data_IF_685094883525
#
_entry.id   IF_685094883525
#
_cell.length_a   1.000
_cell.length_b   1.000
_cell.length_c   1.000
_cell.angle_alpha   90.00
_cell.angle_beta   90.00
_cell.angle_gamma   90.00
#
_symmetry.space_group_name_H-M   'P 1'
#
loop_
_entity.id
_entity.type
_entity.pdbx_description
1 polymer ?
#
# COMPACT_ATOMS: atom_id res chain seq x y z
N UNK A 1 -14.34 -1.17 -19.86
CA UNK A 1 -13.46 -1.01 -18.49
C UNK A 1 -14.22 -1.77 -17.48
N UNK A 2 -14.74 -2.87 -18.01
CA UNK A 2 -15.84 -3.94 -16.79
C UNK A 2 -15.60 -4.86 -16.21
N UNK A 3 -13.67 -5.14 -16.55
CA UNK A 3 -13.55 -6.74 -16.13
C UNK A 3 -13.10 -6.56 -14.76
N UNK A 4 -12.88 -5.60 -14.02
CA UNK A 4 -12.54 -5.97 -12.67
C UNK A 4 -13.58 -5.71 -11.36
N UNK A 5 -14.42 -4.79 -11.84
CA UNK A 5 -16.00 -4.66 -10.96
C UNK A 5 -16.55 -6.29 -10.68
N UNK A 6 -16.67 -6.84 -11.79
CA UNK A 6 -17.23 -8.13 -11.31
C UNK A 6 -16.27 -8.92 -10.07
N UNK A 7 -15.15 -8.96 -10.33
CA UNK A 7 -14.11 -9.71 -9.00
C UNK A 7 -14.48 -9.70 -7.74
N UNK A 8 -14.14 -8.16 -7.33
CA UNK A 8 -14.25 -7.50 -6.29
C UNK A 8 -16.18 -7.46 -5.74
N UNK A 9 -16.97 -7.70 -6.16
CA UNK A 9 -18.54 -7.92 -6.04
C UNK A 9 -18.71 -9.32 -6.10
N UNK A 10 -17.96 -10.20 -6.12
CA UNK A 10 -17.95 -11.73 -6.09
C UNK A 10 -17.02 -11.45 -4.65
N UNK A 11 -16.08 -11.19 -3.88
CA UNK A 11 -15.18 -11.13 -3.35
C UNK A 11 -16.09 -10.86 -2.61
N UNK A 12 -16.51 -9.62 -2.78
CA UNK A 12 -17.63 -9.22 -0.96
C UNK A 12 -18.67 -10.13 -0.96
N UNK A 13 -19.83 -10.42 -1.39
CA UNK A 13 -20.85 -11.52 -1.74
C UNK A 13 -19.77 -12.78 -0.90
N UNK A 14 -18.64 -13.18 -1.51
CA UNK A 14 -18.40 -14.45 -0.91
C UNK A 14 -18.08 -14.27 1.05
N UNK A 15 -17.66 -13.10 1.12
CA UNK A 15 -17.05 -12.93 2.26
C UNK A 15 -18.59 -12.21 2.99
N UNK A 16 -19.57 -11.60 3.03
CA UNK A 16 -20.83 -11.80 3.49
C UNK A 16 -21.21 -12.63 3.80
N UNK A 17 -21.76 -13.59 2.67
CA UNK A 17 -22.12 -14.77 2.88
C UNK A 17 -21.49 -15.87 4.48
N UNK A 18 -20.00 -15.50 4.22
CA UNK A 18 -19.47 -16.38 4.95
C UNK A 18 -19.65 -15.85 6.70
N UNK A 19 -19.64 -14.64 6.56
CA UNK A 19 -20.14 -13.72 7.83
C UNK A 19 -21.25 -14.12 8.36
N UNK A 20 -22.65 -13.90 7.65
CA UNK A 20 -23.70 -14.33 7.87
C UNK A 20 -23.67 -16.14 8.51
N UNK A 21 -23.30 -16.77 7.91
CA UNK A 21 -22.81 -18.52 8.21
C UNK A 21 -22.67 -18.43 9.66
N UNK A 22 -21.52 -18.00 9.61
CA UNK A 22 -20.75 -18.15 10.64
C UNK A 22 -21.14 -17.47 12.19
N UNK A 23 -22.05 -16.23 12.18
CA UNK A 23 -22.98 -15.62 13.22
C UNK A 23 -24.57 -16.53 12.98
N UNK A 24 -24.94 -17.02 12.20
CA UNK A 24 -26.06 -17.77 12.21
C UNK A 24 -25.75 -19.74 13.07
N UNK A 25 -24.23 -20.02 12.84
CA UNK A 25 -23.73 -21.39 13.10
C UNK A 25 -23.06 -21.01 14.53
N UNK A 26 -22.42 -19.70 15.63
CA UNK A 26 -22.31 -18.93 16.41
C UNK A 26 -22.92 -19.02 17.36
N UNK A 27 -23.92 -17.53 16.88
CA UNK A 27 -25.13 -17.09 18.17
C UNK A 27 -26.37 -17.33 18.13
N UNK A 28 -26.69 -17.46 16.85
CA UNK A 28 -28.10 -17.96 16.38
C UNK A 28 -28.59 -19.50 16.65
N UNK A 29 -27.65 -20.47 16.39
CA UNK A 29 -28.04 -22.21 16.52
C UNK A 29 -28.84 -22.62 17.76
N UNK A 30 -28.62 -21.67 19.13
CA UNK A 30 -29.41 -21.91 19.97
C UNK A 30 -30.49 -21.45 20.29
N UNK A 31 -31.52 -21.00 18.81
CA UNK A 31 -32.46 -20.77 18.90
C UNK A 31 -33.23 -20.80 17.59
N UNK A 32 -34.12 -21.76 17.66
CA UNK A 32 -35.30 -22.04 16.61
C UNK A 32 -35.67 -21.23 16.00
N UNK A 33 -36.25 -20.11 17.04
CA UNK A 33 -37.17 -18.93 16.57
C UNK A 33 -35.85 -17.90 15.65
N UNK A 34 -34.77 -17.61 16.39
CA UNK A 34 -33.67 -16.85 15.33
C UNK A 34 -33.80 -17.13 14.47
N UNK A 35 -32.93 -19.22 14.27
CA UNK A 35 -32.92 -19.14 12.89
C UNK A 35 -33.57 -19.10 11.72
N UNK A 36 -34.92 -19.19 12.61
CA UNK A 36 -35.98 -19.01 11.27
C UNK A 36 -36.20 -17.94 10.75
N UNK A 37 -35.73 -16.81 11.06
CA UNK A 37 -35.62 -15.31 10.71
C UNK A 37 -34.21 -14.75 10.71
N UNK A 38 -33.15 -15.72 10.59
CA UNK A 38 -31.81 -16.05 10.10
C UNK A 38 -31.44 -14.92 9.09
N UNK A 39 -32.61 -15.32 7.85
CA UNK A 39 -32.22 -15.43 6.62
C UNK A 39 -32.39 -13.90 6.60
N UNK A 40 -33.81 -13.23 7.26
CA UNK A 40 -34.58 -11.92 6.62
C UNK A 40 -33.34 -10.84 7.51
N UNK A 41 -32.91 -11.14 8.76
CA UNK A 41 -32.12 -10.68 9.70
C UNK A 41 -30.16 -10.07 8.98
N UNK A 42 -29.79 -11.31 8.31
CA UNK A 42 -28.59 -11.12 7.89
C UNK A 42 -28.31 -10.70 6.69
N UNK A 43 -29.57 -11.33 5.87
CA UNK A 43 -29.88 -11.32 4.41
C UNK A 43 -30.00 -9.90 3.33
N UNK A 44 -30.21 -10.10 1.90
CA UNK A 44 -29.80 -9.05 1.28
C UNK A 44 -31.18 -7.93 1.73
N UNK A 45 -32.26 -8.54 2.47
CA UNK A 45 -33.17 -7.78 2.62
C UNK A 45 -33.61 -6.85 3.91
N UNK A 46 -32.13 -6.74 4.29
CA UNK A 46 -32.43 -6.38 5.48
C UNK A 46 -31.81 -4.60 5.20
N UNK A 47 -32.61 -4.03 6.10
CA UNK A 47 -32.53 -2.26 5.86
C UNK A 47 -30.78 -2.17 6.16
N UNK A 48 -30.39 -1.02 5.45
CA UNK A 48 -28.83 -0.95 5.36
C UNK A 48 -28.04 -0.48 6.87
N UNK A 49 -29.03 0.14 7.20
CA UNK A 49 -28.61 0.30 8.69
C UNK A 49 -28.11 -1.01 9.79
N UNK A 50 -28.52 -1.99 9.07
CA UNK A 50 -28.62 -3.31 10.38
C UNK A 50 -28.05 -3.97 9.40
N UNK A 51 -27.31 -4.10 8.03
CA UNK A 51 -26.78 -5.06 7.25
C UNK A 51 -25.19 -5.08 8.25
N UNK A 52 -24.81 -6.32 7.60
CA UNK A 52 -23.94 -6.93 8.74
C UNK A 52 -22.66 -6.44 8.11
N UNK A 53 -22.59 -5.78 6.59
CA UNK A 53 -21.76 -5.43 5.76
C UNK A 53 -22.15 -4.17 4.94
N UNK A 54 -21.35 -3.06 4.88
CA UNK A 54 -21.48 -1.95 3.85
C UNK A 54 -20.93 -2.38 2.57
N UNK A 55 -21.57 -1.99 1.85
CA UNK A 55 -21.10 -1.90 0.25
C UNK A 55 -19.68 -1.33 0.56
N UNK A 56 -18.81 -2.36 -0.66
CA UNK A 56 -17.18 -2.03 -0.44
C UNK A 56 -16.93 -0.27 -1.49
N UNK A 57 -16.35 0.65 -0.64
CA UNK A 57 -15.37 1.37 -1.07
C UNK A 57 -14.18 1.10 -2.33
N UNK A 58 -14.02 1.47 -3.02
CA UNK A 58 -12.76 1.08 -4.10
C UNK A 58 -12.28 2.21 -3.83
N UNK A 59 -11.20 2.69 -3.61
CA UNK A 59 -10.24 3.62 -3.68
C UNK A 59 -9.01 3.62 -4.61
N UNK A 60 -9.07 4.02 -5.84
CA UNK A 60 -7.32 3.74 -6.74
C UNK A 60 -6.82 4.82 -6.42
N UNK A 61 -5.22 4.58 -5.84
CA UNK A 61 -4.42 4.82 -6.00
C UNK A 61 -3.54 5.09 -7.12
N UNK A 62 -2.88 6.28 -7.75
CA UNK A 62 -1.93 6.26 -9.02
C UNK A 62 -0.68 5.72 -8.48
N UNK A 63 -0.16 4.62 -9.39
CA UNK A 63 1.03 3.99 -8.93
C UNK A 63 2.22 5.13 -9.34
N UNK A 64 3.26 4.90 -7.85
CA UNK A 64 4.44 5.93 -7.88
C UNK A 64 5.40 5.66 -9.25
N UNK A 65 5.76 6.77 -9.95
CA UNK A 65 6.48 7.21 -10.97
C UNK A 65 8.08 6.52 -10.40
N UNK A 66 8.65 5.61 -11.27
CA UNK A 66 10.12 5.13 -11.12
C UNK A 66 10.56 5.36 -12.38
N UNK A 67 12.18 5.31 -11.64
CA UNK A 67 13.27 6.41 -12.30
C UNK A 67 14.20 5.38 -12.98
N UNK A 68 14.50 4.86 -13.98
CA UNK A 68 15.31 4.42 -14.69
C UNK A 68 16.78 5.21 -14.15
N UNK A 69 18.43 4.45 -14.15
CA UNK A 69 19.22 4.60 -14.01
C UNK A 69 19.11 6.37 -12.64
N UNK A 70 17.82 6.32 -12.14
CA UNK A 70 17.85 7.06 -10.93
C UNK A 70 19.19 7.67 -10.24
N UNK A 71 19.69 6.93 -9.56
CA UNK A 71 20.89 7.11 -8.76
C UNK A 71 22.38 8.05 -9.86
N UNK A 72 22.09 7.28 -11.29
CA UNK A 72 23.36 7.29 -11.49
C UNK A 72 23.12 8.60 -12.41
N UNK A 73 21.91 9.49 -13.21
CA UNK A 73 21.28 10.27 -13.42
C UNK A 73 21.10 11.55 -12.07
N UNK A 74 21.27 11.16 -10.92
CA UNK A 74 21.05 12.04 -9.70
C UNK A 74 22.23 13.14 -9.34
N UNK A 75 22.02 14.44 -9.19
CA UNK A 75 22.64 15.78 -8.77
C UNK A 75 23.15 15.34 -7.68
N UNK A 76 24.21 13.89 -7.13
CA UNK A 76 24.97 14.25 -5.98
C UNK A 76 26.61 14.11 -6.38
N UNK A 77 26.75 14.58 -5.19
CA UNK A 77 28.83 13.89 -5.77
C UNK A 77 29.58 12.67 -5.91
N UNK A 78 30.60 12.78 -6.82
CA UNK A 78 30.78 11.55 -7.52
C UNK A 78 31.17 10.21 -6.69
N UNK A 79 31.37 10.82 -5.51
CA UNK A 79 32.12 9.68 -4.61
C UNK A 79 31.71 8.92 -4.38
N UNK A 80 30.22 10.38 -4.30
CA UNK A 80 28.92 9.05 -3.35
C UNK A 80 27.90 8.18 -4.42
N UNK A 81 27.83 8.55 -5.52
CA UNK A 81 27.39 8.56 -6.66
C UNK A 81 27.91 6.77 -6.76
N UNK A 82 29.22 6.53 -6.62
CA UNK A 82 29.88 5.42 -7.27
C UNK A 82 29.85 4.02 -5.95
N UNK A 83 29.57 4.95 -5.35
CA UNK A 83 29.48 4.01 -3.59
C UNK A 83 28.26 3.31 -3.89
N UNK A 84 27.18 4.49 -3.96
CA UNK A 84 25.66 4.20 -3.96
C UNK A 84 25.28 3.05 -5.44
N UNK A 85 26.04 3.30 -6.66
CA UNK A 85 26.02 2.26 -7.51
C UNK A 85 26.94 1.10 -7.22
N UNK A 86 27.82 0.54 -6.47
CA UNK A 86 28.28 -0.48 -6.16
C UNK A 86 27.29 -1.22 -5.25
N UNK A 87 26.15 -0.60 -4.42
CA UNK A 87 25.20 -0.80 -3.22
C UNK A 87 23.75 -1.44 -4.22
N UNK A 88 23.70 -0.86 -5.30
CA UNK A 88 22.33 -1.36 -6.23
C UNK A 88 23.15 -2.35 -7.27
N UNK A 89 24.62 -2.64 -7.36
CA UNK A 89 25.28 -3.86 -8.04
C UNK A 89 24.69 -5.01 -7.22
N UNK A 90 25.13 -4.59 -6.02
CA UNK A 90 25.32 -5.71 -4.68
C UNK A 90 23.98 -5.84 -4.06
N UNK A 91 22.79 -5.22 -4.66
CA UNK A 91 21.48 -5.53 -4.10
C UNK A 91 21.45 -5.46 -2.71
N UNK A 92 22.17 -4.01 -2.29
CA UNK A 92 22.10 -3.60 -0.75
C UNK A 92 21.54 -3.06 -0.29
N UNK A 93 19.79 -2.49 -0.13
CA UNK A 93 19.03 -1.61 0.12
C UNK A 93 18.71 -0.24 -1.32
N UNK A 94 19.39 -0.48 -2.25
CA UNK A 94 19.28 0.70 -3.14
C UNK A 94 18.88 -0.05 -4.35
N UNK A 95 18.15 0.28 -4.96
CA UNK A 95 17.25 -0.35 -6.18
C UNK A 95 17.62 0.59 -7.58
N UNK A 96 17.85 -0.08 -8.30
CA UNK A 96 18.04 0.18 -9.96
C UNK A 96 17.20 0.87 -10.57
N UNK A 97 16.02 0.85 -9.94
CA UNK A 97 14.66 2.00 -10.82
C UNK A 97 13.81 2.23 -9.43
N UNK A 98 14.75 3.16 -8.74
CA UNK A 98 13.76 3.83 -7.67
C UNK A 98 12.92 4.80 -8.04
N UNK A 99 11.94 5.18 -6.99
CA UNK A 99 11.04 5.89 -7.16
C UNK A 99 11.44 7.48 -7.39
N UNK A 100 11.06 8.58 -7.87
CA UNK A 100 11.08 9.61 -8.04
C UNK A 100 11.28 10.64 -6.77
N UNK A 101 10.55 10.26 -5.96
CA UNK A 101 10.45 10.96 -4.69
C UNK A 101 11.24 10.71 -4.03
N UNK A 102 12.24 9.16 -4.14
CA UNK A 102 13.56 8.71 -3.52
C UNK A 102 14.61 9.38 -3.95
N UNK A 103 14.88 9.55 -5.35
CA UNK A 103 15.86 10.67 -6.05
C UNK A 103 15.86 11.73 -5.34
N UNK A 104 14.61 12.33 -5.54
CA UNK A 104 14.78 13.91 -5.39
C UNK A 104 14.68 14.21 -4.23
N UNK A 105 14.60 13.23 -3.01
CA UNK A 105 14.78 13.51 -1.44
C UNK A 105 15.80 13.39 -1.57
N UNK A 106 16.78 12.18 -2.06
CA UNK A 106 18.31 11.93 -2.04
C UNK A 106 18.98 13.65 -2.74
N UNK A 107 18.83 13.99 -3.89
CA UNK A 107 19.09 15.11 -4.27
C UNK A 107 19.13 16.58 -3.51
N UNK A 108 18.01 16.50 -2.88
CA UNK A 108 17.79 17.70 -2.03
C UNK A 108 18.33 17.11 -0.41
N UNK A 109 18.81 16.54 -0.24
CA UNK A 109 19.06 16.28 0.91
C UNK A 109 21.11 16.42 0.90
N UNK A 110 21.41 15.84 0.10
CA UNK A 110 22.51 16.15 -0.30
C UNK A 110 23.14 17.20 -0.75
N UNK A 111 22.31 17.95 -0.90
CA UNK A 111 22.20 19.89 -0.94
C UNK A 111 22.01 20.98 -0.19
N UNK A 112 21.63 19.88 1.14
CA UNK A 112 21.85 20.60 2.44
C UNK A 112 20.11 21.55 2.69
N UNK A 113 19.31 20.87 1.68
CA UNK A 113 17.66 21.40 1.81
C UNK A 113 17.30 20.36 3.29
N UNK A 114 16.37 21.32 3.48
CA UNK A 114 15.10 20.13 3.82
C UNK A 114 13.89 19.94 3.59
N UNK A 115 13.55 18.31 3.95
CA UNK A 115 12.62 17.98 3.28
C UNK A 115 11.33 17.63 3.71
N UNK A 116 10.64 17.58 3.30
CA UNK A 116 9.56 16.95 3.73
C UNK A 116 8.65 15.79 2.81
N UNK A 117 8.68 14.79 3.23
CA UNK A 117 8.16 13.59 2.31
C UNK A 117 6.42 13.19 2.98
N UNK A 118 5.70 13.41 1.70
CA UNK A 118 4.25 13.11 2.26
C UNK A 118 4.00 11.85 1.14
N UNK A 119 3.82 10.41 1.26
CA UNK A 119 3.10 9.77 0.27
C UNK A 119 2.63 8.65 0.94
N UNK A 120 1.89 7.84 0.15
CA UNK A 120 1.16 7.00 0.87
C UNK A 120 2.34 5.83 1.64
N UNK A 121 1.68 4.70 2.16
CA UNK A 121 2.02 3.54 3.41
C UNK A 121 2.95 2.70 1.76
N UNK A 122 3.75 2.09 2.27
CA UNK A 122 4.14 1.34 0.75
C UNK A 122 4.89 1.59 0.16
N UNK A 123 5.33 3.41 -0.48
CA UNK A 123 6.31 3.90 -1.17
C UNK A 123 7.40 4.16 -1.01
N UNK A 124 7.93 3.00 0.06
CA UNK A 124 9.44 3.08 0.52
C UNK A 124 9.56 4.70 0.81
N UNK A 125 9.28 5.49 1.80
CA UNK A 125 9.79 6.77 2.17
C UNK A 125 10.75 6.44 3.36
N UNK A 126 11.14 4.92 3.56
CA UNK A 126 12.59 4.87 4.58
C UNK A 126 13.41 5.40 3.98
N UNK A 127 13.34 4.51 2.31
CA UNK A 127 14.77 5.33 1.70
C UNK A 127 14.67 6.71 1.19
N UNK A 128 14.34 7.15 1.49
CA UNK A 128 14.06 9.34 1.22
C UNK A 128 14.82 9.42 2.75
N UNK A 129 14.95 9.00 3.56
CA UNK A 129 16.38 9.38 4.66
C UNK A 129 17.25 8.14 4.81
N UNK A 130 17.33 6.92 4.70
CA UNK A 130 18.18 6.63 4.75
C UNK A 130 19.58 6.66 3.55
N UNK A 131 18.86 6.84 2.74
CA UNK A 131 20.01 7.25 1.28
C UNK A 131 20.23 8.26 1.75
N UNK A 132 20.24 9.70 1.98
CA UNK A 132 20.88 10.09 2.54
C UNK A 132 22.06 10.83 3.62
N UNK A 133 21.39 9.60 4.68
CA UNK A 133 22.16 9.28 5.79
C UNK A 133 23.47 8.78 5.46
N UNK A 134 23.19 7.68 4.95
CA UNK A 134 24.72 6.74 3.82
C UNK A 134 25.33 7.33 3.37
N UNK A 135 24.61 8.38 2.38
CA UNK A 135 25.51 9.27 1.77
C UNK A 135 26.29 10.22 2.48
N UNK A 136 25.96 10.63 3.09
CA UNK A 136 26.55 12.05 4.49
C UNK A 136 27.76 11.18 5.40
N UNK A 137 27.41 10.07 5.59
CA UNK A 137 28.91 8.86 5.72
C UNK A 137 29.69 8.76 4.65
N UNK A 138 29.32 8.42 3.60
CA UNK A 138 30.23 8.03 2.63
C UNK A 138 31.30 9.26 2.43
N UNK A 139 30.83 11.08 2.69
CA UNK A 139 31.00 12.07 2.69
C UNK A 139 32.41 12.47 3.94
N UNK A 140 32.18 12.01 4.92
CA UNK A 140 32.49 11.85 6.05
C UNK A 140 34.05 11.21 6.47
#
# INVERSE_FOLDING_TARGET
MDRNTNGVQQYYQTIRDRLANYIKSDYLANSETLLLYADDILGEMCPEEINIAKEPYIETSSSYRKVNDGIRDAEIPDNVKEVLLKLVEAKLGIYSTPFEHQVKALEGAMNGRDLFVSTGTGSGKTECFLWPIISRAIEE
#
